data_IF_863477895851
#
_entry.id   IF_863477895851
#
_cell.length_a   1.000
_cell.length_b   1.000
_cell.length_c   1.000
_cell.angle_alpha   90.00
_cell.angle_beta   90.00
_cell.angle_gamma   90.00
#
_symmetry.space_group_name_H-M   'P 1'
#
loop_
_entity.id
_entity.type
_entity.pdbx_description
1 polymer ?
#
# COMPACT_ATOMS: atom_id res chain seq x y z
N UNK A 1 -3.13 16.12 17.98
CA UNK A 1 -4.04 16.52 17.65
C UNK A 1 -4.62 17.21 16.19
N UNK A 2 -4.73 17.06 15.13
CA UNK A 2 -5.35 18.21 14.03
C UNK A 2 -6.80 18.20 14.62
N UNK A 3 -6.87 19.61 14.38
CA UNK A 3 -8.41 20.27 13.95
C UNK A 3 -8.89 20.41 12.89
N UNK A 4 -8.10 21.02 12.12
CA UNK A 4 -8.30 21.67 10.65
C UNK A 4 -7.30 21.78 10.42
N UNK A 5 -7.73 21.66 8.44
CA UNK A 5 -6.60 22.07 7.07
C UNK A 5 -7.17 23.49 7.02
N UNK A 6 -6.19 23.90 5.66
CA UNK A 6 -6.57 24.80 4.94
C UNK A 6 -5.13 24.81 4.15
N UNK A 7 -5.43 25.11 2.76
CA UNK A 7 -4.15 24.55 1.66
C UNK A 7 -3.02 23.72 2.45
N UNK A 8 -2.24 24.12 2.57
CA UNK A 8 -1.06 23.71 2.84
C UNK A 8 -0.42 23.95 4.11
N UNK A 9 -1.56 23.90 5.27
CA UNK A 9 -1.21 24.20 6.36
C UNK A 9 -2.08 22.66 7.43
N UNK A 10 -2.18 22.61 8.08
CA UNK A 10 -3.24 22.06 9.74
C UNK A 10 -2.66 23.11 10.70
N UNK A 11 -3.92 22.76 11.72
CA UNK A 11 -4.27 23.55 12.69
C UNK A 11 -4.42 22.77 13.89
N UNK A 12 -3.90 22.44 15.30
CA UNK A 12 -3.95 21.38 16.03
C UNK A 12 -4.59 21.80 17.23
N UNK A 13 -5.18 21.46 17.55
CA UNK A 13 -6.29 21.74 18.94
C UNK A 13 -5.52 22.48 20.00
N UNK A 14 -4.90 22.88 20.22
CA UNK A 14 -3.85 23.73 20.91
C UNK A 14 -4.08 25.46 20.13
N UNK A 15 -4.54 25.50 18.90
CA UNK A 15 -4.33 26.47 17.86
C UNK A 15 -2.97 26.70 17.58
N UNK A 16 -2.42 25.96 17.45
CA UNK A 16 -0.97 26.19 16.36
C UNK A 16 -0.86 25.60 14.86
N UNK A 17 -0.68 26.62 14.46
CA UNK A 17 -0.38 26.41 12.69
C UNK A 17 0.29 25.83 12.23
N UNK A 18 0.52 25.30 11.39
CA UNK A 18 2.13 24.24 10.84
C UNK A 18 2.26 24.07 9.58
N UNK A 19 2.83 23.91 8.63
CA UNK A 19 2.95 23.91 7.07
C UNK A 19 2.91 22.02 7.62
N UNK A 20 2.04 21.45 6.65
CA UNK A 20 1.79 20.04 6.29
C UNK A 20 2.90 19.72 5.79
N UNK A 21 3.75 19.32 5.97
CA UNK A 21 4.74 18.42 5.09
C UNK A 21 4.65 17.11 5.29
N UNK A 22 3.78 16.39 5.90
CA UNK A 22 3.17 14.99 6.14
C UNK A 22 2.59 14.84 4.81
N UNK A 23 1.75 15.35 4.27
CA UNK A 23 1.01 14.73 3.29
C UNK A 23 0.63 13.34 3.56
N UNK A 24 -0.09 13.50 4.26
CA UNK A 24 -0.23 12.15 5.07
C UNK A 24 -0.05 10.61 4.44
N UNK A 25 1.19 10.56 4.48
CA UNK A 25 2.35 9.67 4.38
C UNK A 25 2.23 9.56 2.67
N UNK A 26 2.17 10.68 1.59
CA UNK A 26 2.15 10.73 0.58
C UNK A 26 0.40 10.86 0.08
N UNK A 27 -0.72 10.17 0.91
CA UNK A 27 -1.73 10.54 -0.06
C UNK A 27 -2.21 11.91 -0.53
N UNK A 28 -1.85 12.81 0.14
CA UNK A 28 -2.37 14.04 -0.30
C UNK A 28 -1.74 14.71 -1.02
N UNK A 29 -1.13 14.16 -2.38
CA UNK A 29 -0.69 14.72 -3.43
C UNK A 29 -0.98 16.15 -3.65
N UNK A 30 -2.15 16.32 -4.21
CA UNK A 30 -2.67 17.60 -4.53
C UNK A 30 -3.33 18.32 -3.49
N UNK A 31 -2.90 18.06 -2.02
CA UNK A 31 -3.03 18.97 -0.99
C UNK A 31 -4.54 18.78 -0.47
N UNK A 32 -4.62 19.34 0.75
CA UNK A 32 -5.93 18.74 1.66
C UNK A 32 -7.37 19.36 0.78
N UNK A 33 -7.23 20.68 0.27
CA UNK A 33 -8.57 21.37 0.05
C UNK A 33 -9.06 20.43 -1.27
N UNK A 34 -7.85 19.99 -2.49
CA UNK A 34 -8.46 19.62 -3.16
C UNK A 34 -9.29 18.32 -2.77
N UNK A 35 -8.72 17.45 -1.92
CA UNK A 35 -9.69 15.84 -1.28
C UNK A 35 -10.77 16.57 -0.43
N UNK A 36 -10.51 17.50 -0.06
CA UNK A 36 -12.20 17.82 0.49
C UNK A 36 -12.93 18.19 -0.15
N UNK A 37 -13.08 18.80 -1.75
CA UNK A 37 -13.76 19.05 -2.19
C UNK A 37 -14.56 17.47 -3.27
N UNK A 38 -13.44 16.51 -3.38
CA UNK A 38 -13.42 15.21 -4.16
C UNK A 38 -14.13 14.70 -2.99
N UNK A 39 -14.23 14.63 -1.55
CA UNK A 39 -14.76 14.03 -0.76
C UNK A 39 -16.59 14.83 -0.76
N UNK A 40 -16.41 16.01 -1.21
CA UNK A 40 -17.59 16.71 -0.93
C UNK A 40 -18.39 15.80 -2.16
N UNK A 41 -17.79 15.69 -3.27
CA UNK A 41 -18.42 15.33 -4.55
C UNK A 41 -19.17 13.91 -4.87
N UNK A 42 -17.64 13.53 -3.68
CA UNK A 42 -18.68 11.85 -3.88
C UNK A 42 -19.25 11.59 -2.77
N UNK A 43 -19.53 11.97 -1.39
CA UNK A 43 -20.62 12.15 -0.66
C UNK A 43 -22.23 12.36 -1.04
N UNK A 44 -22.06 13.49 -1.88
CA UNK A 44 -23.06 13.74 -2.98
C UNK A 44 -23.84 12.66 -3.52
N UNK A 45 -22.60 11.96 -4.58
CA UNK A 45 -23.20 11.66 -5.42
C UNK A 45 -23.74 9.81 -4.65
N UNK A 46 -22.84 9.47 -3.25
CA UNK A 46 -23.43 8.16 -2.51
C UNK A 46 -24.21 8.24 -1.29
N UNK A 47 -24.36 9.64 -1.06
CA UNK A 47 -25.72 9.84 -0.07
C UNK A 47 -27.12 9.16 -1.15
N UNK A 48 -27.51 9.54 -1.90
CA UNK A 48 -28.41 8.54 -2.27
C UNK A 48 -28.46 7.36 -2.66
N UNK A 49 -27.30 6.66 -3.18
CA UNK A 49 -26.91 5.40 -3.20
C UNK A 49 -27.51 4.24 -1.78
N UNK A 50 -26.54 4.95 -0.84
CA UNK A 50 -26.67 3.80 0.67
C UNK A 50 -25.03 3.23 0.53
N UNK A 51 -25.62 2.29 1.27
CA UNK A 51 -24.26 1.02 1.62
C UNK A 51 -24.72 0.08 0.51
N UNK A 52 -24.64 0.05 -0.63
CA UNK A 52 -25.29 -0.56 -1.61
C UNK A 52 -23.66 -1.71 -1.63
N UNK A 53 -23.54 -3.00 -1.10
CA UNK A 53 -22.37 -3.75 -1.01
C UNK A 53 -22.64 -5.00 -1.78
N UNK A 54 -21.74 -5.35 -2.45
CA UNK A 54 -21.96 -6.77 -3.38
C UNK A 54 -21.16 -6.21 -4.76
N UNK A 55 -22.56 -5.62 -5.30
CA UNK A 55 -22.27 -5.03 -6.91
C UNK A 55 -21.08 -3.91 -7.04
N UNK A 56 -21.00 -3.78 -7.69
CA UNK A 56 -20.20 -2.49 -8.90
C UNK A 56 -21.01 -1.33 -9.00
N UNK A 57 -20.76 -0.46 -8.74
CA UNK A 57 -21.04 1.09 -8.94
C UNK A 57 -20.51 1.71 -10.44
N UNK A 58 -21.25 2.41 -11.14
CA UNK A 58 -20.54 2.29 -12.88
C UNK A 58 -19.69 3.15 -12.71
N UNK A 59 -18.96 3.52 -11.53
CA UNK A 59 -17.83 4.97 -11.57
C UNK A 59 -16.63 3.69 -11.61
N UNK A 60 -16.59 2.53 -11.38
CA UNK A 60 -15.35 1.77 -11.53
C UNK A 60 -14.75 1.83 -12.73
N UNK A 61 -15.76 1.52 -13.81
CA UNK A 61 -15.93 0.99 -15.15
C UNK A 61 -14.12 1.92 -15.71
N UNK A 62 -14.79 3.59 -15.39
CA UNK A 62 -13.74 4.51 -15.61
C UNK A 62 -12.51 4.28 -14.77
N UNK A 63 -12.38 4.22 -13.78
CA UNK A 63 -11.43 3.91 -12.58
C UNK A 63 -10.61 2.70 -13.41
N UNK A 64 -10.85 1.74 -13.14
CA UNK A 64 -10.10 0.22 -13.87
C UNK A 64 -9.75 0.64 -15.54
N UNK A 65 -10.53 1.38 -16.28
CA UNK A 65 -9.29 1.35 -17.89
C UNK A 65 -8.26 2.36 -17.45
N UNK A 66 -8.47 3.61 -16.58
CA UNK A 66 -7.56 4.38 -16.36
C UNK A 66 -6.29 4.05 -15.33
N UNK A 67 -7.16 3.23 -14.22
CA UNK A 67 -5.63 2.33 -13.45
C UNK A 67 -5.09 0.88 -14.36
N UNK A 68 -5.35 0.40 -15.66
CA UNK A 68 -4.72 -0.22 -16.43
C UNK A 68 -4.16 0.44 -17.43
N UNK A 69 -4.45 2.04 -18.11
CA UNK A 69 -3.20 2.26 -18.43
C UNK A 69 -2.31 2.60 -18.21
N UNK A 70 -2.19 3.23 -16.57
CA UNK A 70 -1.05 3.44 -15.70
C UNK A 70 0.02 2.38 -15.91
N UNK A 71 -1.09 1.14 -15.12
CA UNK A 71 0.00 0.17 -15.17
C UNK A 71 0.69 -0.70 -16.20
N UNK A 72 0.04 -0.47 -17.42
CA UNK A 72 0.63 -1.33 -18.21
C UNK A 72 -0.40 -2.63 -17.92
N UNK A 73 -1.01 -3.59 -17.14
CA UNK A 73 -1.46 -4.53 -17.15
C UNK A 73 -3.10 -4.46 -18.03
N UNK A 74 -3.42 -5.46 -17.06
CA UNK A 74 -4.81 -6.15 -18.81
C UNK A 74 -6.03 -6.07 -17.57
N UNK A 75 -5.40 -6.43 -15.82
CA UNK A 75 -6.78 -6.50 -14.91
C UNK A 75 -5.92 -5.83 -13.94
N UNK A 76 -6.62 -5.31 -12.95
CA UNK A 76 -6.82 -4.63 -11.54
C UNK A 76 -7.84 -5.53 -10.72
N UNK A 77 -7.32 -5.21 -9.21
CA UNK A 77 -8.45 -5.86 -8.36
C UNK A 77 -8.34 -4.56 -7.15
N UNK A 78 -9.40 -4.11 -6.32
CA UNK A 78 -9.82 -3.33 -5.36
C UNK A 78 -9.54 -3.78 -4.58
N UNK A 79 -9.27 -3.09 -3.12
CA UNK A 79 -8.62 -3.59 -1.51
C UNK A 79 -9.04 -2.37 -0.75
N UNK A 80 -9.41 -3.02 0.69
CA UNK A 80 -9.79 -1.94 0.89
C UNK A 80 -7.79 -0.92 1.60
N UNK A 81 -7.11 -1.71 1.99
CA UNK A 81 -5.81 -0.87 1.82
C UNK A 81 -4.66 -1.53 1.27
N UNK A 82 -3.67 -0.96 0.94
CA UNK A 82 -2.30 -1.00 0.68
C UNK A 82 -1.81 -2.74 1.45
N UNK A 83 -2.05 -2.87 2.75
CA UNK A 83 -1.49 -4.22 3.22
C UNK A 83 -2.31 -5.14 2.62
N UNK A 84 -3.85 -4.99 2.16
CA UNK A 84 -4.63 -6.51 1.91
C UNK A 84 -4.32 -6.31 0.15
N UNK A 85 -3.80 -5.34 -0.36
CA UNK A 85 -3.43 -5.61 -1.72
C UNK A 85 -1.99 -6.65 -2.37
N UNK A 86 -1.47 -6.24 -0.75
CA UNK A 86 -0.34 -7.01 -0.60
C UNK A 86 -0.42 -8.41 -0.39
N UNK A 87 -1.19 -8.40 0.60
CA UNK A 87 -1.91 -10.26 0.80
C UNK A 87 -2.26 -10.54 -0.57
N UNK A 88 -3.13 -9.96 -1.49
CA UNK A 88 -3.70 -10.78 -2.34
C UNK A 88 -2.49 -11.04 -3.60
N UNK A 89 -1.56 -10.14 -3.20
CA UNK A 89 -0.57 -10.30 -5.06
C UNK A 89 0.25 -11.54 -4.13
N UNK A 90 0.45 -11.74 -2.84
CA UNK A 90 1.12 -12.38 -2.27
C UNK A 90 0.90 -13.83 -2.60
N UNK A 91 -0.54 -14.35 -2.11
CA UNK A 91 -1.61 -14.85 -2.18
C UNK A 91 -1.49 -15.83 -3.60
N UNK A 92 -2.00 -14.41 -4.49
CA UNK A 92 -1.68 -14.66 -6.19
C UNK A 92 -0.44 -15.46 -6.86
N UNK A 93 0.62 -14.68 -6.22
CA UNK A 93 1.81 -15.70 -6.55
C UNK A 93 2.34 -16.98 -6.09
N UNK A 94 1.93 -17.15 -4.70
CA UNK A 94 2.13 -18.89 -4.65
C UNK A 94 1.06 -19.81 -5.04
N UNK A 95 0.07 -18.94 -5.43
CA UNK A 95 -1.30 -19.90 -6.08
C UNK A 95 -0.68 -20.37 -7.53
N UNK A 96 -0.07 -19.16 -8.02
CA UNK A 96 0.45 -19.71 -9.86
C UNK A 96 1.80 -20.27 -9.41
N UNK A 97 2.64 -20.45 -9.04
CA UNK A 97 4.41 -20.56 -8.94
C UNK A 97 4.04 -21.91 -8.08
N UNK A 98 2.86 -22.54 -7.11
CA UNK A 98 2.90 -23.13 -5.91
C UNK A 98 3.70 -23.49 -5.24
N UNK A 99 4.66 -22.41 -5.16
CA UNK A 99 5.57 -22.28 -3.95
C UNK A 99 5.16 -21.37 -2.86
N UNK A 100 6.33 -21.49 -1.94
CA UNK A 100 5.41 -21.06 -0.36
C UNK A 100 5.93 -19.44 0.09
N UNK A 101 7.52 -19.70 0.12
CA UNK A 101 8.16 -18.50 0.18
C UNK A 101 7.89 -17.42 -0.17
N UNK A 102 8.01 -16.18 0.67
CA UNK A 102 8.18 -14.91 -0.34
C UNK A 102 9.55 -13.90 0.35
N UNK A 103 10.36 -13.13 -0.48
CA UNK A 103 11.70 -12.64 -0.35
C UNK A 103 11.07 -11.13 0.34
N UNK A 104 11.22 -10.51 1.14
CA UNK A 104 11.33 -9.14 1.10
C UNK A 104 13.05 -8.61 1.89
N UNK A 105 12.87 -7.53 1.96
CA UNK A 105 14.16 -6.82 2.21
C UNK A 105 13.88 -6.45 3.59
N UNK A 106 15.45 -6.21 3.89
CA UNK A 106 15.18 -5.52 5.45
C UNK A 106 15.33 -4.11 5.41
N UNK A 107 14.62 -3.30 5.99
CA UNK A 107 13.81 -2.36 5.92
C UNK A 107 12.92 -1.88 5.08
N UNK A 108 12.40 -2.42 4.38
CA UNK A 108 11.34 -2.35 3.47
C UNK A 108 9.43 -2.48 4.16
N UNK A 109 8.74 -1.44 3.67
CA UNK A 109 7.44 -1.49 4.10
C UNK A 109 6.75 -2.20 3.45
N UNK A 110 5.82 -3.09 4.12
CA UNK A 110 4.53 -3.18 2.78
C UNK A 110 3.58 -3.65 3.61
N UNK A 111 3.20 -2.77 4.87
CA UNK A 111 2.07 -3.01 5.79
C UNK A 111 2.77 -4.31 6.64
N UNK A 112 1.19 -4.38 7.31
CA UNK A 112 1.63 -4.85 9.10
C UNK A 112 0.90 -6.48 8.71
N UNK A 113 0.91 -7.28 7.97
CA UNK A 113 0.54 -8.79 7.74
C UNK A 113 1.86 -9.07 8.30
N UNK A 114 1.20 -10.16 9.02
CA UNK A 114 2.74 -11.27 9.87
C UNK A 114 4.23 -11.31 8.89
N UNK A 115 3.54 -12.03 8.30
CA UNK A 115 4.75 -12.42 6.61
C UNK A 115 5.22 -11.22 6.19
N UNK A 116 4.70 -10.37 6.00
CA UNK A 116 5.61 -8.87 5.49
C UNK A 116 5.76 -7.62 6.36
N UNK A 117 5.84 -7.96 7.59
CA UNK A 117 6.32 -7.62 8.99
C UNK A 117 7.40 -8.25 10.17
N UNK A 118 7.89 -9.02 10.32
CA UNK A 118 8.57 -9.99 10.45
C UNK A 118 9.80 -8.94 11.55
N UNK A 119 9.13 -8.78 12.79
CA UNK A 119 10.55 -8.22 13.78
C UNK A 119 10.38 -7.50 14.90
N UNK A 120 10.97 -6.36 14.71
CA UNK A 120 10.39 -5.10 15.81
C UNK A 120 9.18 -4.26 15.66
N UNK A 121 8.16 -4.89 16.78
CA UNK A 121 6.50 -4.67 16.68
C UNK A 121 5.78 -6.02 16.69
N UNK A 122 6.80 -7.50 15.76
CA UNK A 122 5.74 -8.42 15.50
C UNK A 122 7.03 -9.40 16.78
N UNK A 123 6.38 -10.44 17.90
CA UNK A 123 6.95 -11.18 18.18
C UNK A 123 6.64 -12.46 17.78
N UNK A 124 6.02 -12.85 16.44
CA UNK A 124 6.13 -13.58 15.82
C UNK A 124 7.53 -13.89 14.59
N UNK A 125 7.58 -14.50 14.51
CA UNK A 125 8.93 -15.07 13.41
C UNK A 125 7.90 -15.59 12.09
N UNK A 126 8.17 -14.51 11.21
CA UNK A 126 7.98 -15.41 9.62
C UNK A 126 8.35 -16.93 9.29
N UNK A 127 7.52 -17.06 8.84
CA UNK A 127 7.89 -19.09 8.54
C UNK A 127 8.07 -18.81 7.51
N UNK A 128 7.49 -18.48 6.36
CA UNK A 128 7.37 -18.74 4.56
C UNK A 128 8.03 -17.73 4.16
N UNK A 129 9.34 -16.56 4.71
CA UNK A 129 9.34 -15.51 4.60
C UNK A 129 11.18 -15.34 4.76
N UNK A 130 12.16 -14.74 3.45
CA UNK A 130 13.12 -14.73 3.48
C UNK A 130 13.11 -12.81 3.74
N UNK A 131 13.59 -13.12 4.63
CA UNK A 131 14.35 -11.20 5.04
C UNK A 131 15.70 -10.89 4.51
N UNK A 132 16.14 -10.38 2.97
CA UNK A 132 17.66 -10.12 2.92
C UNK A 132 18.30 -8.70 2.37
N UNK A 133 18.86 -9.12 2.61
CA UNK A 133 19.71 -7.34 2.40
C UNK A 133 19.33 -6.83 1.40
N UNK A 134 19.15 -5.35 1.16
CA UNK A 134 18.85 -4.73 -0.27
C UNK A 134 20.08 -4.49 -0.93
N UNK A 135 20.43 -4.30 -2.40
CA UNK A 135 21.81 -4.12 -3.07
C UNK A 135 23.28 -5.12 -2.95
N UNK A 136 22.86 -6.06 -2.58
CA UNK A 136 23.50 -7.69 -1.98
C UNK A 136 23.71 -8.46 -3.00
N UNK A 137 25.30 -8.84 -3.27
CA UNK A 137 25.31 -10.07 -4.07
C UNK A 137 24.87 -11.27 -3.31
N UNK A 138 25.05 -11.71 -1.49
CA UNK A 138 24.73 -12.88 -1.16
C UNK A 138 23.10 -12.48 -1.11
N UNK A 139 22.38 -11.65 -1.21
CA UNK A 139 20.66 -11.82 -1.72
C UNK A 139 20.42 -12.31 -3.29
N UNK A 140 21.19 -11.88 -4.25
CA UNK A 140 21.66 -12.59 -5.60
C UNK A 140 21.63 -13.78 -5.78
N UNK A 141 22.78 -14.36 -5.14
CA UNK A 141 22.93 -15.79 -4.65
C UNK A 141 21.47 -16.55 -4.03
N UNK A 142 20.88 -16.00 -3.31
CA UNK A 142 20.13 -16.55 -2.43
C UNK A 142 18.71 -16.54 -3.91
N UNK A 143 18.30 -15.82 -4.51
CA UNK A 143 17.91 -15.85 -5.42
C UNK A 143 17.64 -16.68 -6.62
N UNK A 144 18.55 -16.78 -6.72
CA UNK A 144 19.32 -17.86 -7.79
C UNK A 144 19.00 -18.72 -7.78
N UNK A 145 19.00 -19.79 -6.17
CA UNK A 145 19.27 -20.63 -5.67
C UNK A 145 18.54 -21.15 -5.95
N UNK A 146 17.58 -20.82 -4.56
CA UNK A 146 16.68 -21.52 -4.02
C UNK A 146 15.42 -21.46 -5.15
N UNK A 147 14.81 -22.63 -5.02
CA UNK A 147 13.31 -23.07 -5.90
C UNK A 147 11.22 -23.08 -5.02
N UNK A 148 12.06 -22.72 -4.18
CA UNK A 148 10.84 -22.30 -3.18
C UNK A 148 10.48 -21.41 -3.06
N UNK A 149 10.74 -19.65 -3.71
CA UNK A 149 10.26 -18.80 -3.24
C UNK A 149 9.48 -18.37 -4.71
N UNK A 150 7.75 -17.76 -4.56
CA UNK A 150 7.12 -17.43 -5.26
C UNK A 150 6.80 -16.18 -5.55
N UNK A 151 7.70 -15.33 -4.80
CA UNK A 151 7.43 -14.13 -5.24
C UNK A 151 8.45 -13.27 -4.17
N UNK A 152 9.25 -12.01 -4.83
CA UNK A 152 10.43 -11.00 -4.32
C UNK A 152 9.04 -9.59 -4.23
N UNK A 153 9.10 -9.32 -3.06
CA UNK A 153 8.61 -7.64 -2.98
C UNK A 153 9.80 -6.85 -2.70
N UNK A 154 9.62 -5.93 -3.64
CA UNK A 154 10.33 -4.69 -4.05
C UNK A 154 9.85 -3.56 -3.71
N UNK A 155 10.39 -2.64 -3.39
CA UNK A 155 10.02 -1.10 -3.29
C UNK A 155 10.88 -0.69 -4.15
N UNK A 156 10.57 -0.03 -5.49
CA UNK A 156 11.57 0.72 -6.19
C UNK A 156 12.26 2.12 -5.35
N UNK A 157 11.69 2.59 -4.89
CA UNK A 157 12.23 3.80 -3.94
C UNK A 157 12.03 3.11 -2.01
N UNK A 158 12.82 2.64 -1.66
CA UNK A 158 12.96 2.87 0.11
C UNK A 158 12.37 3.96 0.59
N UNK A 159 11.46 4.97 0.91
CA UNK A 159 11.13 5.87 1.31
C UNK A 159 11.53 6.07 2.89
N UNK A 160 11.50 4.79 3.83
CA UNK A 160 11.90 4.60 5.28
C UNK A 160 12.99 3.82 5.29
N UNK A 161 14.21 4.45 5.63
CA UNK A 161 15.37 3.49 5.76
C UNK A 161 15.15 3.85 7.36
N UNK A 162 14.39 2.67 8.05
CA UNK A 162 14.41 3.04 9.67
C UNK A 162 15.94 2.76 10.82
N UNK A 163 16.73 2.20 9.53
CA UNK A 163 18.35 2.24 10.63
C UNK A 163 19.20 3.04 9.96
#
# INVERSE_FOLDING_TARGET
FIESSDGVTVTDVDGNTSYDLTGSYGVNVFGNDFYKECIAGAEKRAHALGPVLGPYHPVILENVQRLCRISGLDEVSFHMSGTEAVMQAVRLARYHTKRTHLVRFAGAYHGWWGDVQPGVGNPIAAHETYTLAEMSEKTLHVLRTRKDIACVLVNPLQGLHPN
#
